data_IF_309363545834
#
_entry.id   IF_309363545834
#
_cell.length_a   1.000
_cell.length_b   1.000
_cell.length_c   1.000
_cell.angle_alpha   90.00
_cell.angle_beta   90.00
_cell.angle_gamma   90.00
#
_symmetry.space_group_name_H-M   'P 1'
#
loop_
_entity.id
_entity.type
_entity.pdbx_description
1 polymer ?
#
# COMPACT_ATOMS: atom_id res chain seq x y z
N UNK A 1 -15.33 12.28 4.38
CA UNK A 1 -14.59 12.04 2.97
C UNK A 1 -13.66 10.73 4.09
N UNK A 2 -13.78 9.75 3.97
CA UNK A 2 -13.19 8.40 4.94
C UNK A 2 -11.70 8.76 4.67
N UNK A 3 -10.67 8.29 5.61
CA UNK A 3 -9.38 8.75 4.20
C UNK A 3 -9.11 7.18 4.43
N UNK A 4 -8.78 6.57 2.98
CA UNK A 4 -8.05 5.19 2.78
C UNK A 4 -6.64 5.91 3.19
N UNK A 5 -5.83 4.33 3.38
CA UNK A 5 -4.45 4.39 3.67
C UNK A 5 -3.78 3.20 2.59
N UNK A 6 -2.85 3.69 2.60
CA UNK A 6 -2.06 2.60 1.91
C UNK A 6 -0.55 2.94 1.44
N UNK A 7 0.28 2.81 0.96
CA UNK A 7 1.94 2.31 0.56
C UNK A 7 2.08 3.40 -0.45
N UNK A 8 3.05 4.36 -0.07
CA UNK A 8 4.00 5.09 -1.58
C UNK A 8 5.71 4.82 -1.08
N UNK A 9 6.19 5.15 -2.30
CA UNK A 9 7.09 4.99 -2.47
C UNK A 9 7.73 5.05 -3.51
N UNK A 10 9.00 6.00 -3.86
CA UNK A 10 9.76 6.03 -5.33
C UNK A 10 8.51 6.69 -6.61
N UNK A 11 7.61 7.61 -5.94
CA UNK A 11 7.01 8.38 -6.92
C UNK A 11 5.75 7.34 -7.26
N UNK A 12 5.52 6.38 -6.25
CA UNK A 12 4.10 5.77 -6.75
C UNK A 12 3.37 5.54 -5.02
N UNK A 13 2.05 5.50 -5.43
CA UNK A 13 1.22 5.46 -4.44
C UNK A 13 -0.10 4.22 -4.73
N UNK A 14 -0.36 3.57 -3.83
CA UNK A 14 -1.68 2.59 -3.85
C UNK A 14 -2.52 2.52 -2.65
N UNK A 15 -3.58 2.73 -3.13
CA UNK A 15 -5.10 2.38 -2.13
C UNK A 15 -5.25 0.99 -1.96
N UNK A 16 -5.12 0.77 -0.22
CA UNK A 16 -5.05 -0.19 0.30
C UNK A 16 -6.47 -0.75 1.14
N UNK A 17 -6.82 0.52 1.82
CA UNK A 17 -7.85 0.17 2.37
C UNK A 17 -8.64 1.19 3.41
N UNK A 18 -9.04 0.56 5.08
CA UNK A 18 -8.61 1.85 5.92
C UNK A 18 -8.00 1.48 6.82
N UNK A 19 -7.51 3.01 7.61
CA UNK A 19 -6.61 2.56 9.08
C UNK A 19 -6.68 1.21 9.77
N UNK A 20 -8.26 0.48 10.07
CA UNK A 20 -8.18 -0.83 10.45
C UNK A 20 -7.62 -1.69 9.79
N UNK A 21 -7.67 -2.22 8.48
CA UNK A 21 -7.12 -2.91 7.35
C UNK A 21 -5.91 -2.82 7.33
N UNK A 22 -5.09 -1.35 7.76
CA UNK A 22 -4.09 -1.33 7.96
C UNK A 22 -3.03 -1.95 9.10
N UNK A 23 -4.13 -1.73 10.39
CA UNK A 23 -3.75 -1.95 11.14
C UNK A 23 -3.17 -3.54 11.07
N UNK A 24 -4.58 -4.21 10.68
CA UNK A 24 -4.65 -5.53 11.14
C UNK A 24 -3.14 -6.15 10.22
N UNK A 25 -3.17 -5.90 9.20
CA UNK A 25 -1.75 -5.98 8.24
C UNK A 25 -1.01 -6.63 9.58
N UNK A 26 -0.84 -5.49 9.98
CA UNK A 26 0.82 -5.38 10.74
C UNK A 26 0.49 -5.79 11.79
N UNK A 27 -0.72 -5.89 12.69
CA UNK A 27 -1.15 -7.05 14.00
C UNK A 27 -0.90 -8.45 13.37
N UNK A 28 -1.30 -9.20 12.67
CA UNK A 28 -1.17 -10.98 11.92
C UNK A 28 0.47 -10.36 11.67
N UNK A 29 1.23 -9.94 11.54
CA UNK A 29 2.74 -10.20 11.19
C UNK A 29 3.39 -10.01 12.81
N UNK A 30 2.85 -8.91 13.12
CA UNK A 30 3.41 -8.89 14.90
C UNK A 30 2.62 -10.41 15.58
N UNK A 31 1.91 -10.81 15.52
CA UNK A 31 1.07 -12.00 16.03
C UNK A 31 1.51 -13.52 15.52
N UNK A 32 1.76 -13.84 14.35
CA UNK A 32 1.93 -15.11 14.00
C UNK A 32 3.65 -14.94 13.31
N UNK A 33 4.29 -13.99 13.18
CA UNK A 33 5.59 -14.35 12.78
C UNK A 33 6.68 -13.98 13.84
N UNK A 34 7.10 -12.75 15.00
CA UNK A 34 7.68 -12.91 15.65
C UNK A 34 7.67 -13.22 16.63
N UNK A 35 6.93 -14.08 17.21
CA UNK A 35 7.28 -15.55 18.19
C UNK A 35 7.70 -16.67 17.01
N UNK A 36 7.56 -17.04 16.10
CA UNK A 36 8.00 -17.79 14.84
C UNK A 36 9.72 -17.87 14.92
N UNK A 37 10.12 -16.43 14.53
CA UNK A 37 11.13 -16.00 13.84
C UNK A 37 11.97 -14.74 14.93
N UNK A 38 12.14 -15.08 15.82
CA UNK A 38 12.46 -14.03 17.17
C UNK A 38 14.04 -13.38 16.22
N UNK A 39 14.42 -14.18 15.48
CA UNK A 39 15.70 -13.47 15.36
C UNK A 39 16.00 -12.66 13.93
N UNK A 40 14.76 -12.15 13.85
CA UNK A 40 14.47 -11.95 12.42
C UNK A 40 14.49 -9.87 13.09
N UNK A 41 14.64 -8.90 12.49
CA UNK A 41 14.83 -7.72 12.92
C UNK A 41 13.50 -7.25 12.57
N UNK A 42 12.31 -7.69 13.23
CA UNK A 42 10.76 -7.73 12.67
C UNK A 42 10.36 -5.90 13.05
N UNK A 43 11.42 -5.20 13.81
CA UNK A 43 11.09 -3.46 13.47
C UNK A 43 11.25 -3.02 12.22
N UNK A 44 11.77 -3.42 11.07
CA UNK A 44 11.80 -2.75 10.22
C UNK A 44 10.64 -2.94 9.34
N UNK A 45 9.59 -4.20 9.69
CA UNK A 45 8.32 -3.86 9.28
C UNK A 45 7.29 -3.57 9.69
N UNK A 46 7.14 -3.47 11.56
CA UNK A 46 6.36 -3.11 12.49
C UNK A 46 6.73 -2.04 13.06
N UNK A 47 8.02 -0.87 12.91
CA UNK A 47 7.63 -0.04 13.02
C UNK A 47 8.43 1.10 12.04
N UNK A 48 9.02 0.66 10.87
CA UNK A 48 9.82 1.72 10.18
C UNK A 48 8.40 1.61 8.82
N UNK A 49 8.43 0.52 8.10
CA UNK A 49 7.12 0.55 7.19
C UNK A 49 5.91 1.11 7.76
N UNK A 50 5.66 0.47 9.23
CA UNK A 50 4.22 0.94 9.62
C UNK A 50 3.90 2.18 10.08
N UNK A 51 4.90 3.00 10.90
CA UNK A 51 5.31 4.15 11.70
C UNK A 51 5.82 5.05 11.29
N UNK A 52 6.99 4.79 10.36
CA UNK A 52 7.80 5.92 10.13
C UNK A 52 8.07 5.77 8.39
N UNK A 53 9.31 5.52 7.74
CA UNK A 53 9.50 5.16 6.60
C UNK A 53 10.72 4.30 6.60
N UNK A 54 10.61 3.26 5.52
CA UNK A 54 11.96 2.97 5.06
C UNK A 54 13.07 3.60 5.00
N UNK A 55 14.50 3.00 5.58
CA UNK A 55 15.66 3.89 4.87
C UNK A 55 15.86 3.05 3.68
N UNK A 56 16.75 3.95 2.84
CA UNK A 56 17.29 3.02 1.33
C UNK A 56 17.90 2.20 1.95
N UNK A 57 18.91 1.95 2.94
CA UNK A 57 19.83 0.84 3.21
C UNK A 57 18.70 -0.45 4.32
N UNK A 58 17.82 0.09 4.40
CA UNK A 58 16.78 -1.09 5.12
C UNK A 58 15.83 -1.79 4.26
N UNK A 59 15.74 -1.45 2.94
CA UNK A 59 14.90 -1.85 1.70
C UNK A 59 14.72 -3.02 1.20
N UNK A 60 16.51 -3.99 0.98
CA UNK A 60 16.92 -5.35 0.74
C UNK A 60 16.27 -6.20 2.29
N UNK A 61 16.71 -6.13 3.26
CA UNK A 61 16.16 -6.28 4.52
C UNK A 61 14.33 -6.42 4.80
N UNK A 62 13.72 -5.15 4.59
CA UNK A 62 12.50 -5.01 4.36
C UNK A 62 11.86 -6.12 3.58
N UNK A 63 12.74 -6.28 2.18
CA UNK A 63 11.94 -7.07 0.94
C UNK A 63 12.26 -8.49 1.03
N UNK A 64 13.18 -9.00 1.51
CA UNK A 64 13.25 -10.24 2.33
C UNK A 64 12.52 -10.50 3.40
N UNK A 65 12.33 -9.81 4.87
CA UNK A 65 11.18 -10.28 5.65
C UNK A 65 10.12 -9.91 4.93
N UNK A 66 9.32 -9.38 4.13
CA UNK A 66 8.15 -9.44 3.24
C UNK A 66 8.00 -10.45 2.60
N UNK A 67 8.82 -10.81 1.82
CA UNK A 67 9.05 -12.37 1.35
C UNK A 67 8.33 -13.26 2.12
N UNK A 68 9.13 -13.47 3.40
CA UNK A 68 9.03 -14.62 4.42
C UNK A 68 7.24 -14.18 4.99
N UNK A 69 7.15 -13.05 5.04
CA UNK A 69 5.45 -12.94 5.25
C UNK A 69 4.44 -13.67 4.48
N UNK A 70 4.75 -13.10 3.35
CA UNK A 70 3.95 -13.99 1.84
C UNK A 70 3.81 -15.42 2.30
N UNK A 71 5.28 -15.80 2.02
CA UNK A 71 5.30 -17.47 2.18
C UNK A 71 4.48 -18.08 3.45
N UNK A 72 4.97 -17.15 4.70
CA UNK A 72 3.83 -17.64 6.41
C UNK A 72 2.18 -17.22 6.05
N UNK A 73 1.86 -16.25 4.63
CA UNK A 73 0.40 -15.91 4.97
C UNK A 73 -0.49 -16.94 4.03
N UNK A 74 0.53 -17.73 3.54
CA UNK A 74 -0.27 -18.50 2.30
C UNK A 74 -0.43 -19.85 3.38
N UNK A 75 -0.08 -20.28 4.12
CA UNK A 75 -0.06 -21.10 5.05
C UNK A 75 -1.02 -20.70 6.31
N UNK A 76 -1.89 -19.60 6.03
CA UNK A 76 -2.46 -19.18 7.34
C UNK A 76 -4.11 -18.93 6.56
N UNK A 77 -5.02 -20.09 7.26
CA UNK A 77 -6.66 -19.52 6.61
C UNK A 77 -6.96 -18.34 7.30
N UNK A 78 -7.75 -17.86 6.60
CA UNK A 78 -8.66 -16.66 6.89
C UNK A 78 -9.13 -16.51 8.55
N UNK A 79 -9.23 -17.58 9.09
CA UNK A 79 -9.81 -18.29 10.50
C UNK A 79 -8.73 -17.32 11.54
N UNK A 80 -7.58 -17.26 10.76
CA UNK A 80 -6.35 -16.37 11.62
C UNK A 80 -6.87 -14.98 12.09
N UNK A 81 -7.95 -14.71 11.12
CA UNK A 81 -8.18 -13.06 11.58
C UNK A 81 -9.57 -13.36 12.81
N UNK A 82 -9.48 -12.54 13.81
CA UNK A 82 -10.31 -12.16 14.76
C UNK A 82 -11.27 -11.27 13.66
N UNK A 83 -12.37 -11.53 12.85
CA UNK A 83 -13.21 -10.87 12.42
C UNK A 83 -14.11 -10.30 13.20
N UNK A 84 -14.49 -10.49 14.58
CA UNK A 84 -15.74 -9.88 15.40
C UNK A 84 -15.77 -8.57 15.23
N UNK A 85 -14.53 -7.29 15.93
CA UNK A 85 -14.46 -6.16 15.28
C UNK A 85 -15.26 -5.66 14.40
N UNK A 86 -14.82 -6.16 12.90
CA UNK A 86 -15.40 -5.78 11.65
C UNK A 86 -16.86 -6.18 11.41
N UNK A 87 -17.40 -7.34 11.61
CA UNK A 87 -18.59 -8.35 11.67
C UNK A 87 -19.28 -6.97 12.77
N UNK A 88 -19.01 -6.58 13.76
CA UNK A 88 -19.60 -6.03 14.76
C UNK A 88 -20.08 -4.75 14.07
N UNK A 89 -19.29 -4.00 13.34
CA UNK A 89 -19.19 -2.66 12.77
C UNK A 89 -18.62 -1.53 13.68
N UNK A 90 -17.94 -2.20 14.66
CA UNK A 90 -16.43 -1.36 15.59
C UNK A 90 -15.56 -1.23 14.91
N UNK A 91 -14.96 -1.94 14.03
CA UNK A 91 -14.18 -1.50 12.45
C UNK A 91 -14.28 -1.80 11.36
N UNK A 92 -14.47 -0.28 10.22
CA UNK A 92 -14.41 -0.53 8.84
C UNK A 92 -13.28 -1.52 8.57
N UNK A 93 -13.96 -2.37 7.36
CA UNK A 93 -13.00 -2.57 6.97
C UNK A 93 -13.26 -3.22 4.92
N UNK A 94 -12.67 -2.85 4.16
CA UNK A 94 -12.59 -2.91 2.95
C UNK A 94 -12.06 -4.31 1.92
N UNK A 95 -11.31 -4.98 3.32
CA UNK A 95 -11.37 -6.48 3.04
C UNK A 95 -11.65 -7.53 2.40
N UNK A 96 -11.70 -8.20 0.71
CA UNK A 96 -12.11 -9.49 0.56
C UNK A 96 -12.02 -10.18 1.79
N UNK A 97 -13.05 -10.62 2.65
CA UNK A 97 -13.26 -12.05 3.18
C UNK A 97 -13.64 -13.03 2.39
N UNK A 98 -14.17 -12.95 1.41
CA UNK A 98 -14.29 -14.18 0.87
C UNK A 98 -13.09 -15.52 0.21
N UNK A 99 -11.72 -14.65 0.26
CA UNK A 99 -10.98 -15.16 0.17
C UNK A 99 -10.40 -15.78 1.12
N UNK A 100 -8.96 -16.94 1.08
CA UNK A 100 -9.54 -18.47 1.76
C UNK A 100 -8.28 -18.26 2.89
N UNK A 101 -7.16 -17.72 2.33
CA UNK A 101 -5.67 -17.46 3.13
C UNK A 101 -5.27 -15.94 3.53
N UNK A 102 -4.51 -15.65 4.35
CA UNK A 102 -4.20 -14.28 4.85
C UNK A 102 -3.11 -13.59 3.66
N UNK A 103 -2.88 -14.62 2.52
CA UNK A 103 -2.19 -14.25 1.02
C UNK A 103 -2.88 -13.33 0.70
N UNK A 104 -4.06 -14.44 0.58
CA UNK A 104 -5.14 -13.79 -0.59
C UNK A 104 -5.74 -12.79 -0.57
N UNK A 105 -6.21 -12.52 0.85
CA UNK A 105 -6.61 -11.30 1.32
C UNK A 105 -5.50 -9.97 1.56
N UNK A 106 -4.77 -10.20 1.51
CA UNK A 106 -3.89 -9.02 1.99
C UNK A 106 -2.52 -9.17 0.11
N UNK A 107 -3.08 -9.29 -1.19
CA UNK A 107 -2.13 -9.52 -1.97
C UNK A 107 -2.22 -8.16 -2.41
N UNK A 108 -2.74 -7.43 -2.65
CA UNK A 108 -2.70 -5.87 -3.26
C UNK A 108 -1.88 -4.75 -2.01
N UNK A 109 -1.58 -5.86 -0.66
CA UNK A 109 -0.53 -5.11 0.27
C UNK A 109 0.95 -5.74 -0.24
N UNK A 110 1.04 -6.71 -0.65
CA UNK A 110 2.79 -7.36 -0.79
C UNK A 110 2.74 -6.52 -2.02
N UNK A 111 1.63 -6.62 -3.38
CA UNK A 111 2.06 -6.20 -4.66
C UNK A 111 2.45 -4.50 -4.40
N UNK A 112 1.88 -3.59 -3.33
CA UNK A 112 2.07 -2.03 -3.32
C UNK A 112 3.80 -2.10 -2.45
N UNK A 113 3.68 -2.86 -1.77
CA UNK A 113 4.99 -3.09 -0.92
C UNK A 113 6.17 -3.22 -1.93
N UNK A 114 6.04 -3.88 -2.84
CA UNK A 114 7.16 -4.54 -3.40
C UNK A 114 7.20 -3.67 -4.97
N UNK A 115 6.31 -2.95 -5.68
CA UNK A 115 6.48 -2.17 -6.30
C UNK A 115 6.96 -0.60 -5.91
N UNK A 116 6.75 -0.02 -4.25
CA UNK A 116 7.05 1.31 -4.18
C UNK A 116 8.43 0.94 -3.61
N UNK A 117 9.19 -0.69 -2.86
CA UNK A 117 10.97 -0.85 -2.77
C UNK A 117 11.06 -0.63 -4.04
N UNK A 118 10.83 -1.14 -5.35
CA UNK A 118 11.33 -1.32 -6.77
C UNK A 118 11.40 0.35 -7.14
N UNK A 119 10.39 1.00 -7.06
CA UNK A 119 10.32 2.37 -7.74
C UNK A 119 10.83 3.02 -6.97
N UNK A 120 11.56 3.00 -5.90
CA UNK A 120 12.34 3.65 -4.84
C UNK A 120 13.58 3.98 -4.91
N UNK A 121 14.13 2.14 -4.92
CA UNK A 121 15.63 1.90 -5.87
C UNK A 121 15.71 2.01 -6.93
N UNK A 122 14.70 2.28 -7.98
CA UNK A 122 15.24 2.97 -9.45
C UNK A 122 14.95 4.32 -8.92
N UNK A 123 14.26 4.84 -8.52
CA UNK A 123 14.74 6.51 -8.57
C UNK A 123 15.61 6.73 -7.90
N UNK A 124 15.85 6.13 -7.01
CA UNK A 124 17.47 6.80 -6.47
C UNK A 124 18.51 6.39 -7.25
N UNK A 125 18.77 4.91 -7.93
CA UNK A 125 20.05 4.68 -8.72
C UNK A 125 19.84 5.61 -9.95
N UNK A 126 18.87 5.84 -10.66
CA UNK A 126 18.31 7.06 -11.41
C UNK A 126 18.38 8.76 -11.19
N UNK A 127 18.55 9.36 -9.98
CA UNK A 127 18.55 10.59 -9.69
C UNK A 127 19.64 11.16 -8.69
N UNK A 128 20.24 9.62 -7.94
CA UNK A 128 20.92 10.33 -7.16
C UNK A 128 22.37 11.46 -7.07
N UNK A 129 22.91 11.67 -8.16
CA UNK A 129 23.95 12.13 -9.23
C UNK A 129 22.82 13.32 -9.31
N UNK A 130 22.04 13.44 -9.32
CA UNK A 130 21.40 15.04 -9.47
C UNK A 130 21.42 16.24 -7.57
N UNK A 131 21.82 17.43 -8.28
CA UNK A 131 21.97 17.65 -6.91
C UNK A 131 20.74 18.32 -5.63
N UNK A 132 19.86 18.59 -6.57
CA UNK A 132 18.85 18.43 -5.55
C UNK A 132 18.13 17.20 -5.22
N UNK A 133 18.57 16.17 -5.67
CA UNK A 133 17.80 14.55 -5.42
C UNK A 133 17.42 14.14 -3.87
N UNK A 134 16.38 13.78 -3.46
CA UNK A 134 16.42 13.52 -2.12
C UNK A 134 15.47 12.25 -2.10
N UNK A 135 15.99 10.93 -1.75
CA UNK A 135 15.42 10.05 -1.29
C UNK A 135 13.75 9.47 -0.97
N UNK A 136 13.21 9.04 -1.97
CA UNK A 136 11.58 9.11 -1.93
C UNK A 136 11.17 7.62 -1.08
N UNK A 137 10.92 8.12 -0.03
CA UNK A 137 11.11 7.09 0.43
C UNK A 137 9.43 6.29 0.97
N UNK A 138 10.16 4.95 1.23
CA UNK A 138 8.35 3.56 1.11
C UNK A 138 8.12 3.53 2.41
N UNK A 139 7.39 3.95 2.73
CA UNK A 139 6.06 4.38 3.84
C UNK A 139 4.56 4.19 3.64
N UNK A 140 3.87 3.74 4.69
CA UNK A 140 2.64 4.10 5.10
C UNK A 140 2.30 5.12 5.37
N UNK A 141 1.25 5.76 3.91
CA UNK A 141 0.91 6.60 4.51
C UNK A 141 -1.21 7.25 3.91
N UNK A 142 -1.50 8.46 4.26
CA UNK A 142 -2.94 8.42 3.84
C UNK A 142 -2.65 8.75 2.20
N UNK A 143 -3.57 7.83 1.71
CA UNK A 143 -3.51 7.76 0.29
C UNK A 143 -4.90 7.89 -0.51
N UNK A 144 -5.64 8.75 0.26
CA UNK A 144 -7.11 9.32 -0.44
C UNK A 144 -6.96 10.36 -1.86
N UNK A 145 -7.18 10.02 -2.48
CA UNK A 145 -7.12 10.21 -3.80
C UNK A 145 -7.03 11.96 -4.33
N UNK A 146 -5.98 12.83 -4.24
CA UNK A 146 -6.26 14.57 -4.63
C UNK A 146 -6.66 13.71 -6.52
N UNK A 147 -7.37 14.90 -7.25
CA UNK A 147 -7.99 14.54 -8.43
C UNK A 147 -6.54 14.43 -9.01
N UNK A 148 -5.72 14.89 -8.82
CA UNK A 148 -4.39 15.02 -9.72
C UNK A 148 -4.41 13.10 -10.71
N UNK A 149 -4.54 12.25 -9.10
CA UNK A 149 -4.33 11.08 -8.77
C UNK A 149 -5.27 10.24 -9.95
N UNK A 150 -6.54 11.03 -9.67
CA UNK A 150 -7.97 10.17 -10.08
C UNK A 150 -7.99 10.70 -11.66
N UNK A 151 -7.42 11.71 -12.31
CA UNK A 151 -7.02 11.50 -13.51
C UNK A 151 -6.72 10.22 -14.68
N UNK A 152 -5.75 9.26 -13.55
CA UNK A 152 -5.58 8.55 -13.84
C UNK A 152 -6.64 7.34 -14.41
N UNK A 153 -7.92 7.39 -13.85
CA UNK A 153 -9.13 6.54 -13.92
C UNK A 153 -9.54 6.98 -14.85
N UNK A 154 -9.61 8.22 -15.80
CA UNK A 154 -10.13 8.89 -16.60
C UNK A 154 -9.95 7.90 -18.10
N UNK A 155 -11.01 7.01 -18.61
CA UNK A 155 -10.06 6.39 -20.06
C UNK A 155 -9.59 7.37 -20.90
N UNK A 156 -8.58 7.45 -21.45
CA UNK A 156 -7.64 8.24 -22.69
C UNK A 156 -9.00 8.11 -23.93
N UNK A 157 -10.00 7.69 -24.18
CA UNK A 157 -10.73 7.96 -24.97
C UNK A 157 -11.61 8.48 -24.68
N UNK A 158 -12.16 9.10 -23.65
CA UNK A 158 -12.74 10.48 -23.03
C UNK A 158 -12.04 11.72 -23.42
N UNK A 159 -10.72 12.00 -23.49
CA UNK A 159 -10.16 13.01 -24.00
C UNK A 159 -10.23 13.34 -24.88
N UNK A 160 -9.56 12.09 -25.96
CA UNK A 160 -9.62 11.75 -27.13
C UNK A 160 -11.21 11.91 -28.14
N UNK A 161 -12.24 11.82 -27.23
CA UNK A 161 -13.77 12.04 -28.02
C UNK A 161 -14.12 13.12 -27.83
N UNK A 162 -13.19 14.60 -27.12
CA UNK A 162 -13.75 15.65 -26.67
C UNK A 162 -14.11 16.57 -27.95
N UNK A 163 -15.46 17.06 -27.78
CA UNK A 163 -15.90 17.61 -28.86
C UNK A 163 -15.00 19.27 -28.99
N UNK A 164 -14.95 19.75 -30.18
CA UNK A 164 -14.32 21.08 -30.40
C UNK A 164 -14.91 22.50 -29.52
N UNK A 165 -16.46 21.93 -28.91
CA UNK A 165 -16.90 23.14 -28.42
C UNK A 165 -16.67 22.86 -26.83
N UNK A 166 -16.67 21.11 -26.44
CA UNK A 166 -16.67 21.04 -25.15
C UNK A 166 -15.15 21.46 -24.19
N UNK A 167 -16.21 21.75 -22.99
CA UNK A 167 -15.00 22.28 -21.87
C UNK A 167 -14.15 21.36 -21.30
N UNK A 168 -12.79 21.55 -21.29
CA UNK A 168 -12.04 20.75 -20.67
C UNK A 168 -12.21 19.69 -19.41
N UNK A 169 -12.26 18.79 -19.10
CA UNK A 169 -12.69 18.03 -18.07
C UNK A 169 -12.26 18.57 -16.69
N UNK A 170 -11.39 19.27 -16.50
CA UNK A 170 -10.63 19.64 -15.28
C UNK A 170 -11.73 21.35 -15.24
N UNK A 171 -12.11 22.16 -16.03
CA UNK A 171 -13.10 22.95 -15.87
C UNK A 171 -14.32 22.53 -15.15
N UNK A 172 -15.18 21.53 -15.25
CA UNK A 172 -16.25 20.86 -14.60
C UNK A 172 -15.94 20.47 -13.41
N UNK A 173 -15.00 20.46 -12.61
CA UNK A 173 -13.87 20.34 -11.60
C UNK A 173 -14.86 18.91 -10.62
N UNK A 174 -15.01 17.89 -11.75
CA UNK A 174 -15.95 16.58 -11.41
C UNK A 174 -14.77 15.97 -12.23
N UNK A 175 -14.43 14.51 -11.76
CA UNK A 175 -13.94 13.70 -12.80
C UNK A 175 -14.95 12.67 -13.33
N UNK A 176 -15.17 12.34 -14.59
CA UNK A 176 -16.51 11.35 -15.29
C UNK A 176 -16.00 10.06 -14.80
N UNK A 177 -17.51 9.82 -14.14
CA UNK A 177 -17.64 8.63 -13.55
C UNK A 177 -17.76 7.68 -14.75
#
# INVERSE_FOLDING_TARGET
MLLTIGIRGGGSVFILGTDSDMRLFFDCISYYLLPKYPKEDWSILTDRLYRRYLKLEELDTAESLMKLVEEEFKQLDREAIDWGPILSGKAKSDLDRTKSTLYDIFDGYFYAFHYCVESAKISYEGFKSEPDYEYEPVMVAITTLPYSISYKQIPLSVFDNLGADEKPIWWTGKIPK
#
